data_IF_386143455925
#
_entry.id   IF_386143455925
#
_cell.length_a   1.000
_cell.length_b   1.000
_cell.length_c   1.000
_cell.angle_alpha   90.00
_cell.angle_beta   90.00
_cell.angle_gamma   90.00
#
_symmetry.space_group_name_H-M   'P 1'
#
loop_
_entity.id
_entity.type
_entity.pdbx_description
1 polymer ?
#
# COMPACT_ATOMS: atom_id res chain seq x y z
N UNK A 1 -20.86 -15.77 -17.32
CA UNK A 1 -21.33 -15.12 -16.73
C UNK A 1 -20.27 -14.42 -15.99
N UNK A 2 -20.56 -13.26 -16.41
CA UNK A 2 -19.30 -11.85 -15.96
C UNK A 2 -19.44 -11.90 -14.03
N UNK A 3 -18.26 -12.50 -13.13
CA UNK A 3 -17.96 -12.60 -12.18
C UNK A 3 -18.43 -11.09 -11.37
N UNK A 4 -19.55 -11.14 -10.19
CA UNK A 4 -19.76 -9.63 -9.78
C UNK A 4 -18.70 -10.10 -8.86
N UNK A 5 -18.11 -8.95 -8.21
CA UNK A 5 -16.69 -9.00 -7.40
C UNK A 5 -17.46 -8.17 -6.21
N UNK A 6 -18.24 -8.52 -5.61
CA UNK A 6 -18.56 -8.31 -3.83
C UNK A 6 -17.74 -7.20 -3.17
N UNK A 7 -16.32 -7.70 -2.98
CA UNK A 7 -14.90 -7.86 -2.44
C UNK A 7 -14.62 -5.99 -3.22
N UNK A 8 -14.64 -6.32 -4.90
CA UNK A 8 -14.56 -4.99 -4.90
C UNK A 8 -14.97 -4.15 -5.23
N UNK A 9 -16.25 -3.93 -4.98
CA UNK A 9 -17.60 -2.97 -4.29
C UNK A 9 -17.13 -2.70 -2.95
N UNK A 10 -16.80 -3.35 -1.86
CA UNK A 10 -16.57 -2.78 -0.31
C UNK A 10 -15.26 -2.28 -0.78
N UNK A 11 -13.85 -2.77 -1.55
CA UNK A 11 -12.83 -2.13 -1.41
C UNK A 11 -12.81 -0.84 -2.05
N UNK A 12 -13.88 -0.98 -3.34
CA UNK A 12 -13.90 0.20 -3.69
C UNK A 12 -14.32 1.70 -2.91
N UNK A 13 -15.52 1.09 -2.02
CA UNK A 13 -15.75 2.24 -1.50
C UNK A 13 -14.84 2.65 0.39
N UNK A 14 -14.57 1.65 0.79
CA UNK A 14 -13.51 1.73 1.49
C UNK A 14 -12.44 2.61 1.01
N UNK A 15 -11.93 2.28 0.04
CA UNK A 15 -10.40 3.45 -0.43
C UNK A 15 -11.25 4.65 -0.42
N UNK A 16 -12.03 4.77 -1.06
CA UNK A 16 -13.16 6.25 -0.98
C UNK A 16 -12.99 7.14 -0.03
N UNK A 17 -13.64 6.27 0.93
CA UNK A 17 -14.69 6.87 2.08
C UNK A 17 -12.75 7.06 3.01
N UNK A 18 -11.89 6.07 3.17
CA UNK A 18 -10.68 6.27 3.47
C UNK A 18 -9.83 7.85 2.60
N UNK A 19 -9.97 7.77 1.49
CA UNK A 19 -9.05 8.91 1.11
C UNK A 19 -9.73 10.03 1.41
N UNK A 20 -10.76 10.34 1.17
CA UNK A 20 -11.86 11.70 1.76
C UNK A 20 -10.98 12.00 3.48
N UNK A 21 -11.45 10.94 4.14
CA UNK A 21 -10.73 10.73 5.42
C UNK A 21 -9.33 12.01 5.72
N UNK A 22 -8.74 10.72 5.07
CA UNK A 22 -7.00 11.15 4.98
C UNK A 22 -6.64 12.66 4.46
N UNK A 23 -7.35 13.02 3.35
CA UNK A 23 -7.32 14.14 2.51
C UNK A 23 -7.76 15.39 3.49
N UNK A 24 -8.38 15.34 3.88
CA UNK A 24 -9.52 16.75 5.54
C UNK A 24 -8.59 16.23 6.41
N UNK A 25 -7.97 15.02 6.91
CA UNK A 25 -7.10 15.32 8.20
C UNK A 25 -5.63 15.64 7.74
N UNK A 26 -4.94 15.46 6.34
CA UNK A 26 -3.81 16.05 5.90
C UNK A 26 -3.61 17.32 5.98
N UNK A 27 -5.02 17.84 5.46
CA UNK A 27 -4.85 19.74 5.53
C UNK A 27 -4.24 20.61 6.89
N UNK A 28 -3.99 19.68 7.95
CA UNK A 28 -4.24 19.85 9.43
C UNK A 28 -2.41 20.03 9.28
N UNK A 29 -1.62 19.55 8.52
CA UNK A 29 -0.20 19.25 8.35
C UNK A 29 0.58 20.80 7.73
N UNK A 30 1.44 21.22 8.59
CA UNK A 30 2.68 22.22 8.50
C UNK A 30 3.45 21.89 7.11
N UNK A 31 2.90 23.02 6.39
CA UNK A 31 3.46 23.00 4.68
C UNK A 31 5.00 22.98 4.75
N UNK A 32 5.86 22.26 4.06
CA UNK A 32 6.67 22.95 3.70
C UNK A 32 7.17 23.95 3.39
N UNK A 33 8.29 24.65 2.93
CA UNK A 33 8.42 26.21 2.80
C UNK A 33 8.88 25.45 1.03
N UNK A 34 9.78 24.03 1.03
CA UNK A 34 10.41 23.85 -0.23
C UNK A 34 10.13 22.61 -0.58
N UNK A 35 9.31 21.72 -1.88
CA UNK A 35 8.78 20.84 -1.97
C UNK A 35 7.13 20.49 -1.24
N UNK A 36 6.46 19.35 -1.30
CA UNK A 36 5.27 19.01 -0.81
C UNK A 36 5.09 18.29 0.53
N UNK A 37 6.44 18.28 1.29
CA UNK A 37 6.67 18.22 2.58
C UNK A 37 5.99 17.40 3.58
N UNK A 38 5.40 16.89 4.20
CA UNK A 38 4.94 16.24 5.48
C UNK A 38 3.75 15.65 5.20
N UNK A 39 2.81 16.60 4.88
CA UNK A 39 1.35 17.09 4.59
C UNK A 39 1.11 16.43 3.04
N UNK A 40 2.13 16.45 2.05
CA UNK A 40 2.08 16.21 0.32
C UNK A 40 2.01 14.43 0.66
N UNK A 41 2.99 14.15 1.45
CA UNK A 41 2.67 12.03 1.14
C UNK A 41 1.44 11.68 1.44
N UNK A 42 0.41 12.20 2.73
CA UNK A 42 -0.74 11.66 2.67
C UNK A 42 -1.84 12.59 1.94
N UNK A 43 -1.53 13.46 1.09
CA UNK A 43 -2.34 14.06 0.34
C UNK A 43 -2.82 13.60 -1.23
N UNK A 44 -1.65 13.20 -1.64
CA UNK A 44 -0.54 12.09 -3.08
C UNK A 44 -1.72 11.08 -2.56
N UNK A 45 -1.52 10.22 -2.02
CA UNK A 45 -1.95 8.97 -1.36
C UNK A 45 -3.54 8.78 -1.58
N UNK A 46 -3.94 9.72 -0.55
CA UNK A 46 -5.55 9.64 -0.69
C UNK A 46 -6.25 9.96 -2.23
N UNK A 47 -5.27 11.25 -3.04
CA UNK A 47 -5.79 11.03 -4.57
C UNK A 47 -6.18 9.98 -5.27
N UNK A 48 -4.63 9.24 -5.03
CA UNK A 48 -4.65 7.91 -5.97
C UNK A 48 -5.54 6.91 -5.23
N UNK A 49 -5.30 7.13 -3.83
CA UNK A 49 -6.72 5.63 -3.20
C UNK A 49 -8.35 6.16 -3.80
N UNK A 50 -8.56 7.88 -3.88
CA UNK A 50 -10.33 8.29 -4.48
C UNK A 50 -10.12 7.28 -5.59
N UNK A 51 -8.95 7.96 -6.76
CA UNK A 51 -9.25 7.43 -8.00
C UNK A 51 -9.64 6.05 -8.19
N UNK A 52 -8.56 4.99 -7.40
CA UNK A 52 -8.57 3.78 -7.52
C UNK A 52 -9.79 3.32 -7.31
N UNK A 53 -10.24 3.78 -5.66
CA UNK A 53 -11.67 3.24 -5.31
C UNK A 53 -13.04 3.51 -6.01
N UNK A 54 -13.30 4.98 -6.98
CA UNK A 54 -14.01 4.87 -7.81
C UNK A 54 -14.17 4.13 -8.84
N UNK A 55 -12.86 4.00 -9.72
CA UNK A 55 -12.50 2.91 -10.33
C UNK A 55 -13.20 1.61 -10.27
N UNK A 56 -12.47 1.55 -8.92
CA UNK A 56 -12.98 -0.50 -8.45
C UNK A 56 -15.16 -0.41 -8.21
N UNK A 57 -15.40 0.71 -7.72
CA UNK A 57 -16.83 1.02 -7.68
C UNK A 57 -17.44 0.99 -8.75
N UNK A 58 -17.19 1.88 -9.76
CA UNK A 58 -17.66 1.80 -10.80
C UNK A 58 -17.39 0.90 -12.21
N UNK A 59 -15.94 0.10 -11.93
CA UNK A 59 -16.50 -0.95 -12.57
C UNK A 59 -16.89 -2.48 -12.04
N UNK A 60 -17.11 -2.11 -10.63
CA UNK A 60 -18.42 -3.27 -10.08
C UNK A 60 -19.91 -3.18 -10.08
N UNK A 61 -20.24 -1.97 -10.31
CA UNK A 61 -21.57 -1.50 -10.55
C UNK A 61 -21.94 -1.69 -11.87
N UNK A 62 -21.11 -1.40 -13.15
CA UNK A 62 -21.34 -1.45 -14.12
C UNK A 62 -21.04 -3.19 -14.83
N UNK A 63 -20.88 -3.80 -13.69
CA UNK A 63 -20.94 -5.49 -13.83
C UNK A 63 -22.48 -5.78 -12.98
N UNK A 64 -23.84 -4.98 -12.92
CA UNK A 64 -24.58 -5.04 -12.07
C UNK A 64 -23.98 -5.25 -10.58
N UNK A 65 -25.21 -4.82 -9.59
CA UNK A 65 -24.84 -5.55 -8.26
C UNK A 65 -24.65 -6.84 -8.15
N UNK A 66 -23.29 -6.90 -7.17
CA UNK A 66 -23.12 -7.92 -6.72
C UNK A 66 -23.42 -8.37 -5.29
N UNK A 67 -23.58 -9.71 -5.50
CA UNK A 67 -24.34 -10.04 -3.95
C UNK A 67 -23.51 -10.19 -3.23
N UNK A 68 -24.17 -10.37 -1.97
CA UNK A 68 -22.81 -10.49 -0.21
C UNK A 68 -22.41 -11.72 -0.81
N UNK A 69 -21.34 -11.74 -1.17
CA UNK A 69 -21.26 -13.08 -0.91
C UNK A 69 -19.16 -13.02 -0.53
N UNK A 70 -19.27 -13.34 0.53
CA UNK A 70 -18.03 -13.49 1.31
C UNK A 70 -18.00 -14.14 1.86
N UNK A 71 -16.89 -15.21 1.09
CA UNK A 71 -16.02 -16.28 1.74
C UNK A 71 -14.81 -16.46 1.64
N UNK A 72 -14.46 -16.25 2.72
CA UNK A 72 -13.08 -16.19 3.25
C UNK A 72 -12.70 -17.81 3.74
N UNK A 73 -11.48 -18.23 2.35
CA UNK A 73 -11.07 -19.73 2.68
C UNK A 73 -9.88 -19.50 3.41
N UNK A 74 -9.84 -20.80 4.53
CA UNK A 74 -9.33 -20.83 5.63
C UNK A 74 -7.73 -20.27 4.93
N UNK A 75 -6.97 -20.91 4.15
CA UNK A 75 -5.69 -20.48 3.06
C UNK A 75 -5.52 -18.97 2.88
N UNK A 76 -6.38 -18.46 2.58
CA UNK A 76 -6.60 -17.08 2.35
C UNK A 76 -6.56 -16.27 3.87
N UNK A 77 -7.03 -16.30 4.71
CA UNK A 77 -7.25 -16.60 6.59
C UNK A 77 -5.81 -16.39 6.55
N UNK A 78 -5.35 -17.39 6.63
CA UNK A 78 -3.75 -17.96 7.17
C UNK A 78 -2.61 -17.32 6.30
N UNK A 79 -2.76 -17.09 5.14
CA UNK A 79 -1.85 -16.35 4.67
C UNK A 79 -1.85 -14.41 4.65
N UNK A 80 -2.93 -13.86 4.86
CA UNK A 80 -3.47 -12.88 5.64
C UNK A 80 -2.77 -12.44 6.95
N UNK A 81 -3.09 -13.91 7.74
CA UNK A 81 -2.55 -13.52 8.98
C UNK A 81 -1.18 -13.84 9.06
N UNK A 82 -0.17 -14.33 8.41
CA UNK A 82 0.97 -14.50 8.20
C UNK A 82 1.53 -13.01 7.83
N UNK A 83 0.84 -12.75 6.75
CA UNK A 83 1.42 -11.23 6.02
C UNK A 83 1.07 -10.04 7.34
N UNK A 84 0.26 -9.93 8.05
CA UNK A 84 0.14 -8.97 8.76
C UNK A 84 1.02 -9.31 9.93
N UNK A 85 1.15 -10.37 10.57
CA UNK A 85 2.71 -11.06 11.30
C UNK A 85 3.74 -10.07 10.80
N UNK A 86 4.21 -10.45 9.34
CA UNK A 86 5.63 -10.06 8.89
C UNK A 86 5.82 -8.64 8.87
N UNK A 87 4.70 -8.06 8.24
CA UNK A 87 4.41 -6.60 8.39
C UNK A 87 4.86 -5.95 9.79
N UNK A 88 4.18 -6.36 10.68
CA UNK A 88 4.81 -5.53 12.26
C UNK A 88 5.68 -6.18 12.29
N UNK A 89 6.57 -7.42 12.22
CA UNK A 89 7.93 -7.57 12.22
C UNK A 89 9.08 -6.54 11.30
N UNK A 90 8.39 -6.18 10.43
CA UNK A 90 8.71 -5.49 9.16
C UNK A 90 8.92 -4.04 9.79
N UNK A 91 8.30 -3.26 10.43
CA UNK A 91 8.01 -1.77 10.91
C UNK A 91 8.75 -2.03 12.57
N UNK A 92 9.16 -3.27 12.80
CA UNK A 92 9.84 -2.99 14.01
C UNK A 92 11.53 -3.08 13.97
N UNK A 93 11.67 -3.90 12.93
CA UNK A 93 13.11 -4.13 12.27
C UNK A 93 13.29 -3.14 11.53
N UNK A 94 12.71 -2.00 11.15
CA UNK A 94 12.98 -1.11 10.06
C UNK A 94 13.80 -0.12 10.67
N UNK A 95 13.44 0.38 12.13
CA UNK A 95 14.34 1.15 12.86
C UNK A 95 15.68 0.67 13.22
N UNK A 96 16.36 -0.56 13.13
CA UNK A 96 17.33 -1.01 13.14
C UNK A 96 18.14 -0.91 11.88
N UNK A 97 17.31 -1.64 11.02
CA UNK A 97 18.23 -2.20 9.54
C UNK A 97 18.07 -0.96 8.54
N UNK A 98 16.69 -0.43 8.70
CA UNK A 98 16.67 1.40 7.80
C UNK A 98 16.18 0.65 6.55
N UNK A 99 14.91 1.60 5.76
CA UNK A 99 13.87 1.23 5.17
C UNK A 99 14.59 0.23 3.63
N UNK A 100 16.40 1.13 3.04
CA UNK A 100 16.45 0.65 1.82
C UNK A 100 16.84 -1.10 1.88
N UNK A 101 17.08 -1.55 2.95
CA UNK A 101 17.68 -2.76 3.10
C UNK A 101 16.39 -3.96 3.35
N UNK A 102 15.42 -3.28 4.42
CA UNK A 102 14.42 -4.23 4.81
C UNK A 102 13.15 -4.08 3.79
N UNK A 103 13.32 -3.03 3.07
CA UNK A 103 11.72 -3.15 2.61
C UNK A 103 12.11 -3.89 1.32
N UNK A 104 12.95 -3.91 0.36
CA UNK A 104 13.26 -4.96 -1.12
C UNK A 104 12.53 -6.24 -0.59
N UNK A 105 13.68 -6.84 0.80
CA UNK A 105 13.18 -7.86 1.21
C UNK A 105 11.95 -8.45 1.74
N UNK A 106 11.24 -7.14 2.15
CA UNK A 106 9.88 -7.84 2.78
C UNK A 106 9.07 -7.72 1.34
N UNK A 107 9.32 -6.37 0.30
CA UNK A 107 8.60 -6.48 -0.89
C UNK A 107 8.37 -8.02 -1.32
N UNK A 108 9.82 -8.48 -1.77
CA UNK A 108 10.06 -9.81 -2.16
C UNK A 108 9.31 -11.15 -1.48
N UNK A 109 9.53 -10.93 -0.02
CA UNK A 109 8.46 -12.27 0.85
C UNK A 109 7.05 -11.96 0.40
N UNK A 110 6.67 -10.94 0.26
CA UNK A 110 5.29 -10.52 -0.11
C UNK A 110 4.57 -11.19 -1.50
N UNK A 111 5.60 -10.45 -2.47
CA UNK A 111 5.29 -10.90 -3.76
C UNK A 111 5.40 -12.86 -3.70
N UNK A 112 6.15 -13.63 -2.69
CA UNK A 112 6.24 -15.12 -3.07
C UNK A 112 5.04 -15.56 -2.25
N UNK A 113 4.44 -14.77 -1.05
CA UNK A 113 3.57 -15.47 -0.31
C UNK A 113 2.17 -15.60 -1.25
N UNK A 114 1.98 -13.98 -2.21
CA UNK A 114 0.86 -14.12 -2.82
C UNK A 114 1.17 -14.77 -4.62
N UNK A 115 1.61 -15.79 -4.41
CA UNK A 115 1.96 -16.82 -5.30
C UNK A 115 2.76 -16.38 -6.69
N UNK A 116 3.59 -15.12 -6.91
CA UNK A 116 4.18 -14.29 -7.93
C UNK A 116 5.00 -15.56 -8.52
N UNK A 117 4.26 -15.74 -9.56
CA UNK A 117 5.23 -17.11 -10.66
C UNK A 117 6.85 -17.13 -11.08
N UNK A 118 7.40 -15.67 -10.99
CA UNK A 118 8.68 -15.32 -11.69
C UNK A 118 9.66 -14.77 -10.30
N UNK A 119 10.44 -15.36 -9.82
CA UNK A 119 10.96 -14.97 -8.45
C UNK A 119 12.43 -14.56 -9.18
N UNK A 120 12.74 -13.98 -10.03
CA UNK A 120 13.60 -13.45 -10.81
C UNK A 120 13.13 -11.75 -11.06
N UNK A 121 11.33 -11.69 -11.28
CA UNK A 121 10.87 -10.42 -11.88
C UNK A 121 10.64 -10.06 -10.47
N UNK A 122 10.31 -10.50 -9.20
CA UNK A 122 10.07 -9.88 -8.20
C UNK A 122 11.11 -9.48 -7.43
N UNK A 123 12.18 -10.16 -7.47
CA UNK A 123 14.01 -9.43 -6.80
C UNK A 123 13.98 -7.89 -7.36
N UNK A 124 14.25 -7.93 -8.87
CA UNK A 124 13.92 -6.73 -9.73
C UNK A 124 12.87 -5.65 -9.43
N UNK A 125 11.16 -5.93 -8.80
CA UNK A 125 10.53 -4.93 -8.89
C UNK A 125 10.43 -4.46 -7.08
N UNK A 126 11.08 -5.96 -6.47
CA UNK A 126 11.14 -5.47 -5.44
C UNK A 126 12.21 -4.46 -4.50
N UNK A 127 13.41 -4.57 -5.56
CA UNK A 127 14.93 -3.09 -5.69
C UNK A 127 14.28 -2.33 -5.91
N UNK A 128 13.99 -2.06 -6.93
CA UNK A 128 13.71 -0.79 -7.89
C UNK A 128 12.45 -0.47 -7.11
N UNK A 129 11.35 -0.38 -6.98
CA UNK A 129 10.52 -0.28 -6.19
C UNK A 129 11.00 0.12 -4.97
N UNK A 130 11.85 -0.23 -4.17
CA UNK A 130 12.26 0.26 -2.61
C UNK A 130 12.89 1.43 -3.23
N UNK A 131 13.91 1.68 -4.22
CA UNK A 131 14.44 2.88 -4.54
C UNK A 131 14.07 3.97 -4.82
N UNK A 132 12.80 3.41 -5.85
CA UNK A 132 11.94 4.36 -6.29
C UNK A 132 11.29 5.07 -5.20
N UNK A 133 10.55 4.65 -4.32
CA UNK A 133 9.79 5.11 -2.94
C UNK A 133 10.92 6.09 -2.25
N UNK A 134 12.15 5.24 -1.88
CA UNK A 134 12.93 5.77 -0.94
C UNK A 134 13.16 7.55 -1.73
N UNK A 135 13.21 8.01 -3.17
CA UNK A 135 13.91 8.70 -3.48
C UNK A 135 12.53 10.01 -3.67
N UNK A 136 10.97 9.11 -4.05
CA UNK A 136 9.92 9.70 -3.65
C UNK A 136 9.69 10.56 -2.24
N UNK A 137 9.87 9.84 -1.52
CA UNK A 137 10.42 10.38 0.01
C UNK A 137 11.30 11.37 0.43
N UNK A 138 12.55 11.38 0.20
CA UNK A 138 13.64 11.63 0.65
C UNK A 138 13.52 13.19 -0.73
N UNK A 139 13.31 13.11 -1.91
CA UNK A 139 13.46 14.22 -2.83
C UNK A 139 11.96 15.09 -3.38
N UNK A 140 11.17 14.62 -3.25
CA UNK A 140 9.27 14.52 -3.19
C UNK A 140 8.78 15.40 -2.18
N UNK A 141 8.75 14.47 -1.28
CA UNK A 141 7.84 14.69 0.00
C UNK A 141 9.05 15.59 1.04
N UNK A 142 10.04 15.69 0.91
CA UNK A 142 11.20 15.69 2.13
C UNK A 142 11.24 14.86 3.33
N UNK A 143 11.10 13.94 3.02
CA UNK A 143 10.49 12.99 4.26
C UNK A 143 11.64 11.99 4.86
N UNK A 144 12.28 12.30 5.70
CA UNK A 144 13.51 11.24 6.41
C UNK A 144 12.90 9.72 6.55
N UNK A 145 13.43 8.89 5.66
CA UNK A 145 12.82 7.69 6.16
C UNK A 145 14.19 6.58 6.86
N UNK A 146 13.82 5.94 7.87
CA UNK A 146 15.19 5.70 8.82
C UNK A 146 16.29 4.82 7.83
N UNK A 147 17.24 5.17 7.85
CA UNK A 147 18.61 4.83 7.57
C UNK A 147 19.10 3.63 8.72
N UNK A 148 20.19 2.87 8.04
CA UNK A 148 20.93 1.92 8.94
C UNK A 148 21.71 2.47 10.25
N UNK A 149 21.59 2.13 10.94
CA UNK A 149 22.07 2.74 11.99
C UNK A 149 22.31 1.37 12.75
N UNK A 150 23.73 1.02 13.02
CA UNK A 150 24.26 0.16 13.63
C UNK A 150 24.86 0.97 14.88
N UNK A 151 24.22 1.65 15.95
CA UNK A 151 24.38 1.76 17.31
C UNK A 151 24.67 3.87 16.85
#
# INVERSE_FOLDING_TARGET
MKEKNFPDLIAGLLFTGIAIAVFLMSNNFVSAKLGLGAGGYPRTIAVIMFVLGIIMTAKSLAKGLPRPNFKIDKDTAVHLTAFLVVTIVYLAAMRYIGFLFLTPLYLFGAMLMFGHKKPSSAVIISIASSIVIYFIFTKVFMVFLPEFSLF
#
